data_IF_986836999299
#
_entry.id   IF_986836999299
#
_cell.length_a   1.000
_cell.length_b   1.000
_cell.length_c   1.000
_cell.angle_alpha   90.00
_cell.angle_beta   90.00
_cell.angle_gamma   90.00
#
_symmetry.space_group_name_H-M   'P 1'
#
loop_
_entity.id
_entity.type
_entity.pdbx_description
1 polymer ?
#
# COMPACT_ATOMS: atom_id res chain seq x y z
N UNK A 1 20.32 -7.55 15.48
CA UNK A 1 18.95 -6.75 15.98
C UNK A 1 17.96 -7.75 14.95
N UNK A 2 17.18 -8.08 15.84
CA UNK A 2 15.55 -8.51 15.04
C UNK A 2 15.33 -7.13 14.74
N UNK A 3 14.59 -6.78 13.37
CA UNK A 3 13.83 -5.76 13.12
C UNK A 3 12.52 -6.26 13.50
N UNK A 4 11.50 -5.51 14.33
CA UNK A 4 10.71 -5.93 14.81
C UNK A 4 9.56 -5.28 13.49
N UNK A 5 8.94 -6.46 12.51
CA UNK A 5 8.38 -6.34 11.21
C UNK A 5 7.06 -6.40 11.81
N UNK A 6 5.53 -5.64 11.21
CA UNK A 6 3.99 -5.46 11.47
C UNK A 6 3.97 -6.18 10.18
N UNK A 7 2.48 -6.35 10.28
CA UNK A 7 1.98 -6.91 8.73
C UNK A 7 0.59 -6.67 9.45
N UNK A 8 0.13 -5.27 8.05
CA UNK A 8 -1.11 -4.60 7.68
C UNK A 8 -1.81 -4.88 6.69
N UNK A 9 -2.92 -5.58 6.95
CA UNK A 9 -3.93 -6.17 5.62
C UNK A 9 -4.84 -4.82 5.45
N UNK A 10 -4.92 -4.28 4.28
CA UNK A 10 -5.51 -3.11 3.49
C UNK A 10 -6.65 -3.22 2.60
N UNK A 11 -8.09 -3.27 2.82
CA UNK A 11 -9.14 -3.12 1.50
C UNK A 11 -8.54 -2.37 0.49
N UNK A 12 -8.98 -2.32 -0.65
CA UNK A 12 -8.74 -1.88 -1.59
C UNK A 12 -9.09 0.20 -1.37
N UNK A 13 -10.03 0.43 -0.92
CA UNK A 13 -10.17 2.04 -0.13
C UNK A 13 -8.92 2.41 0.66
N UNK A 14 -8.36 1.81 1.64
CA UNK A 14 -7.51 1.65 2.81
C UNK A 14 -6.03 2.00 1.96
N UNK A 15 -6.01 0.98 1.03
CA UNK A 15 -4.94 1.41 0.06
C UNK A 15 -5.00 2.06 -0.34
N UNK A 16 -5.72 2.71 -1.57
CA UNK A 16 -5.57 3.82 -1.95
C UNK A 16 -5.48 4.97 -1.24
N UNK A 17 -5.83 5.72 0.28
CA UNK A 17 -5.99 6.67 1.14
C UNK A 17 -4.09 6.15 1.53
N UNK A 18 -3.41 5.18 1.78
CA UNK A 18 -2.32 4.67 2.42
C UNK A 18 -1.58 5.38 0.76
N UNK A 19 -1.57 5.11 -0.09
CA UNK A 19 -0.67 5.43 -1.52
C UNK A 19 -0.72 6.77 -1.75
N UNK A 20 -2.15 7.83 -1.22
CA UNK A 20 -2.24 9.06 -1.58
C UNK A 20 -1.47 9.82 -0.96
N UNK A 21 -1.77 9.28 0.95
CA UNK A 21 -0.87 10.17 1.85
C UNK A 21 0.81 9.84 1.26
N UNK A 22 1.57 8.76 1.11
CA UNK A 22 2.35 8.69 1.00
C UNK A 22 3.08 9.47 -0.51
N UNK A 23 2.23 9.95 -1.16
CA UNK A 23 2.67 10.11 -2.40
C UNK A 23 2.53 11.88 -2.09
N UNK A 24 1.64 12.10 -1.66
CA UNK A 24 1.56 13.42 -1.17
C UNK A 24 2.90 14.05 -0.31
N UNK A 25 3.33 12.92 1.00
CA UNK A 25 4.39 13.48 1.99
C UNK A 25 5.25 13.50 0.40
N UNK A 26 5.70 12.09 0.14
CA UNK A 26 6.79 12.53 -0.69
C UNK A 26 7.09 13.79 -1.77
N UNK A 27 5.76 14.73 -2.73
CA UNK A 27 5.74 15.63 -3.06
C UNK A 27 6.17 16.71 -1.96
N UNK A 28 5.92 16.64 -0.82
CA UNK A 28 5.80 17.73 0.11
C UNK A 28 7.20 18.14 0.22
N UNK A 29 7.88 16.58 0.94
CA UNK A 29 9.39 16.46 1.03
C UNK A 29 10.63 17.08 -0.32
N UNK A 30 10.04 16.58 -1.74
CA UNK A 30 10.34 17.21 -2.81
C UNK A 30 10.69 18.91 -2.64
N UNK A 31 9.51 19.32 -2.45
CA UNK A 31 8.93 20.98 -2.33
C UNK A 31 10.45 21.34 -1.52
N UNK A 32 10.22 20.76 -0.08
CA UNK A 32 11.59 21.21 0.86
C UNK A 32 12.98 20.89 0.25
N UNK A 33 13.15 20.48 -0.95
CA UNK A 33 14.41 19.72 -1.50
C UNK A 33 15.16 18.45 -0.37
N UNK A 34 13.87 18.11 0.14
CA UNK A 34 14.95 16.99 1.45
C UNK A 34 14.34 15.58 0.73
N UNK A 35 15.35 14.55 1.68
CA UNK A 35 15.34 13.13 1.04
C UNK A 35 14.18 12.88 0.82
N UNK A 36 13.44 11.70 0.18
CA UNK A 36 12.51 11.20 -0.23
C UNK A 36 12.91 9.53 -0.01
N UNK A 37 13.79 9.06 -0.13
CA UNK A 37 14.21 7.55 -0.24
C UNK A 37 13.56 7.11 0.83
N UNK A 38 13.47 6.63 2.18
CA UNK A 38 12.56 6.18 2.95
C UNK A 38 10.80 5.74 2.87
N UNK A 39 10.43 7.11 1.65
CA UNK A 39 8.71 7.20 1.23
C UNK A 39 9.09 6.37 -0.08
N UNK A 40 10.06 5.96 -0.74
CA UNK A 40 10.11 6.37 -1.86
C UNK A 40 10.05 4.21 -1.98
N UNK A 41 10.67 4.36 -0.80
CA UNK A 41 10.81 2.73 -0.33
C UNK A 41 9.52 2.11 0.07
N UNK A 42 8.83 2.69 0.90
CA UNK A 42 7.57 2.32 1.48
C UNK A 42 6.46 2.76 0.46
N UNK A 43 6.57 3.55 -1.03
CA UNK A 43 5.60 3.44 -2.16
C UNK A 43 6.00 2.27 -2.62
N UNK A 44 7.19 1.64 -3.31
CA UNK A 44 7.25 0.49 -3.56
C UNK A 44 7.00 -0.54 -3.08
N UNK A 45 7.04 -0.47 -1.69
CA UNK A 45 6.67 -2.14 -1.53
C UNK A 45 5.13 -2.05 -0.81
N UNK A 46 4.67 -0.56 -1.15
CA UNK A 46 2.92 -0.60 -0.98
C UNK A 46 2.47 -0.93 -2.10
N UNK A 47 2.97 -0.82 -3.51
CA UNK A 47 2.19 -0.84 -4.96
C UNK A 47 2.92 -2.38 -5.04
N UNK A 48 4.15 -2.70 -4.99
CA UNK A 48 4.22 -4.27 -4.59
C UNK A 48 3.39 -5.21 -4.00
N UNK A 49 2.84 -4.88 -3.08
CA UNK A 49 1.82 -5.23 -1.87
C UNK A 49 0.66 -6.38 -2.85
N UNK A 50 0.94 -7.61 -2.66
CA UNK A 50 0.16 -9.05 -3.07
C UNK A 50 -1.74 -8.43 -2.88
N UNK A 51 -2.46 -8.78 -3.95
CA UNK A 51 -3.89 -8.38 -3.73
C UNK A 51 -4.66 -9.36 -3.49
N UNK A 52 -5.46 -9.69 -1.89
CA UNK A 52 -5.91 -11.14 -2.16
C UNK A 52 -6.61 -11.04 -2.73
N UNK A 53 -7.33 -11.31 -3.52
CA UNK A 53 -8.65 -11.37 -4.83
C UNK A 53 -9.20 -12.84 -4.22
N UNK A 54 -10.27 -11.96 -3.46
CA UNK A 54 -11.48 -12.94 -2.99
C UNK A 54 -11.76 -13.30 -4.25
N UNK A 55 -11.78 -15.14 -4.21
CA UNK A 55 -12.53 -15.91 -5.21
C UNK A 55 -14.11 -15.48 -4.74
N UNK A 56 -14.48 -14.93 -5.84
CA UNK A 56 -16.48 -14.53 -5.77
C UNK A 56 -16.72 -16.07 -6.11
N UNK A 57 -17.07 -16.79 -4.67
CA UNK A 57 -17.49 -18.33 -5.37
C UNK A 57 -18.55 -17.75 -6.15
N UNK A 58 -18.90 -18.47 -7.06
CA UNK A 58 -19.99 -18.33 -8.37
C UNK A 58 -20.98 -19.72 -7.28
N UNK A 59 -21.51 -18.95 -6.81
CA UNK A 59 -22.75 -20.27 -6.67
C UNK A 59 -23.61 -20.05 -7.80
N UNK A 60 -23.23 -20.63 -8.70
CA UNK A 60 -24.31 -21.02 -9.82
C UNK A 60 -24.49 -22.68 -9.52
N UNK A 61 -25.34 -22.53 -8.66
CA UNK A 61 -26.37 -23.60 -8.45
C UNK A 61 -27.50 -23.17 -9.13
N UNK A 62 -27.47 -23.90 -9.83
CA UNK A 62 -28.48 -24.56 -10.75
C UNK A 62 -29.59 -25.29 -9.71
N UNK A 63 -30.69 -24.79 -9.32
CA UNK A 63 -32.00 -25.36 -9.04
C UNK A 63 -33.41 -24.31 -9.57
#
# INVERSE_FOLDING_TARGET
MKKDERVLTLDDNEYGVVVNALNELRNDLLKEQRPTDAVDELLLKTIDAPTKKQKRRKQDEAR
#
